data_IF_257998852695
#
_entry.id   IF_257998852695
#
_cell.length_a   1.000
_cell.length_b   1.000
_cell.length_c   1.000
_cell.angle_alpha   90.00
_cell.angle_beta   90.00
_cell.angle_gamma   90.00
#
_symmetry.space_group_name_H-M   'P 1'
#
loop_
_entity.id
_entity.type
_entity.pdbx_description
1 polymer ?
#
# COMPACT_ATOMS: atom_id res chain seq x y z
N UNK A 1 -1.03 -5.15 -18.00
CA UNK A 1 0.14 -6.19 -17.66
C UNK A 1 1.40 -5.41 -17.71
N UNK A 2 2.16 -5.61 -16.81
CA UNK A 2 3.52 -5.27 -17.19
C UNK A 2 4.73 -6.22 -17.72
N UNK A 3 5.73 -5.89 -18.42
CA UNK A 3 6.18 -6.88 -19.76
C UNK A 3 6.80 -7.86 -19.31
N UNK A 4 6.92 -8.35 -18.11
CA UNK A 4 7.88 -9.73 -17.33
C UNK A 4 6.57 -10.53 -16.71
N UNK A 5 5.50 -10.42 -16.72
CA UNK A 5 4.67 -11.22 -16.24
C UNK A 5 4.67 -11.02 -14.30
N UNK A 6 5.46 -10.75 -14.00
CA UNK A 6 5.48 -10.49 -12.68
C UNK A 6 4.81 -9.90 -11.90
N UNK A 7 3.95 -9.92 -10.82
CA UNK A 7 3.17 -8.69 -10.29
C UNK A 7 3.70 -7.78 -9.70
N UNK A 8 3.60 -6.37 -9.60
CA UNK A 8 4.00 -5.79 -8.89
C UNK A 8 4.55 -6.17 -7.20
N UNK A 9 3.95 -7.13 -6.53
CA UNK A 9 4.51 -7.52 -5.60
C UNK A 9 5.59 -8.19 -5.49
N UNK A 10 5.46 -9.35 -6.13
CA UNK A 10 6.68 -10.06 -6.56
C UNK A 10 8.08 -9.46 -7.08
N UNK A 11 7.86 -8.16 -8.23
CA UNK A 11 9.14 -7.29 -7.95
C UNK A 11 9.20 -6.41 -7.07
N UNK A 12 8.72 -6.34 -5.96
CA UNK A 12 8.50 -5.46 -4.98
C UNK A 12 9.07 -6.38 -3.28
N UNK A 13 8.92 -7.64 -3.45
CA UNK A 13 9.61 -8.50 -2.47
C UNK A 13 11.18 -8.06 -2.76
N UNK A 14 12.24 -7.49 -1.86
CA UNK A 14 13.32 -7.88 -1.36
C UNK A 14 13.73 -9.27 -1.83
N UNK A 15 14.83 -9.63 -1.58
CA UNK A 15 14.73 -11.15 -2.41
C UNK A 15 15.36 -11.99 -0.90
N UNK A 16 14.93 -11.17 0.42
CA UNK A 16 15.52 -11.40 1.27
C UNK A 16 14.16 -11.36 2.48
N UNK A 17 12.92 -11.61 2.40
CA UNK A 17 11.93 -11.46 3.12
C UNK A 17 11.90 -12.58 3.99
N UNK A 18 12.11 -13.39 5.13
CA UNK A 18 12.11 -14.07 5.48
C UNK A 18 10.55 -13.88 6.46
N UNK A 19 9.53 -14.87 6.38
CA UNK A 19 8.12 -14.72 6.78
C UNK A 19 7.45 -14.10 7.26
N UNK A 20 8.90 -13.59 8.80
CA UNK A 20 8.56 -12.96 9.91
C UNK A 20 9.13 -11.54 9.75
N UNK A 21 8.99 -10.50 8.73
CA UNK A 21 9.77 -9.63 8.14
C UNK A 21 8.51 -8.67 7.37
N UNK A 22 8.39 -7.70 7.88
CA UNK A 22 7.67 -6.54 7.63
C UNK A 22 7.87 -6.43 5.78
N UNK A 23 6.41 -6.37 5.10
CA UNK A 23 6.67 -6.33 4.21
C UNK A 23 7.23 -5.02 3.18
N UNK A 24 6.40 -3.96 4.04
CA UNK A 24 7.14 -2.47 3.63
C UNK A 24 8.12 -1.75 5.03
N UNK A 25 9.22 -1.85 4.04
CA UNK A 25 10.38 -1.01 4.98
C UNK A 25 10.81 0.51 4.51
N UNK A 26 11.24 0.98 5.75
CA UNK A 26 12.26 2.41 5.16
C UNK A 26 13.31 1.92 4.98
N UNK A 27 14.39 3.14 3.96
CA UNK A 27 15.58 2.37 3.71
C UNK A 27 16.51 3.87 4.89
N UNK A 28 17.86 3.68 5.68
CA UNK A 28 18.37 4.37 6.00
C UNK A 28 19.70 5.10 4.91
N UNK A 29 20.50 6.20 5.53
CA UNK A 29 21.20 6.74 4.24
C UNK A 29 22.28 6.06 3.47
N UNK A 30 22.50 4.97 4.18
CA UNK A 30 23.42 3.87 3.53
C UNK A 30 22.39 3.09 2.46
N UNK A 31 21.24 3.03 2.48
CA UNK A 31 20.56 2.43 1.66
C UNK A 31 20.40 1.43 2.05
N UNK A 32 20.35 1.13 3.52
CA UNK A 32 19.92 -0.46 3.71
C UNK A 32 18.21 -0.53 4.49
N UNK A 33 17.83 -1.36 4.33
CA UNK A 33 16.35 -1.19 5.00
C UNK A 33 16.32 -1.78 6.27
N UNK A 34 15.66 -0.50 7.15
CA UNK A 34 15.13 -0.65 8.26
C UNK A 34 14.44 -2.39 8.70
N UNK A 35 15.32 -2.69 9.80
CA UNK A 35 14.13 -4.03 10.32
C UNK A 35 12.31 -3.79 10.87
N UNK A 36 12.61 -2.72 10.94
CA UNK A 36 10.97 -1.90 11.83
C UNK A 36 10.08 -2.26 10.26
N UNK A 37 8.83 -1.93 10.64
CA UNK A 37 7.75 -1.82 9.43
C UNK A 37 7.85 0.02 9.47
N UNK A 38 7.32 0.16 8.10
CA UNK A 38 6.81 1.79 7.49
C UNK A 38 6.29 2.07 8.66
N UNK A 39 6.57 3.34 9.13
CA UNK A 39 5.54 4.20 10.06
C UNK A 39 4.61 5.05 9.97
N UNK A 40 3.79 4.71 10.66
CA UNK A 40 1.88 5.75 9.99
C UNK A 40 2.47 7.01 9.13
N UNK A 41 3.13 7.90 9.62
CA UNK A 41 3.24 9.08 9.31
C UNK A 41 4.20 9.35 8.26
N UNK A 42 5.10 7.97 7.81
CA UNK A 42 6.03 7.71 6.65
C UNK A 42 4.93 7.42 5.59
N UNK A 43 3.99 6.67 5.57
CA UNK A 43 2.74 6.57 4.83
C UNK A 43 1.86 7.65 4.68
N UNK A 44 1.48 8.30 5.37
CA UNK A 44 0.84 9.65 5.31
C UNK A 44 1.89 10.58 4.47
N UNK A 45 2.97 10.72 4.49
CA UNK A 45 3.94 11.68 4.17
C UNK A 45 4.07 10.92 2.07
N UNK A 46 3.84 9.87 2.01
CA UNK A 46 4.23 8.84 1.10
C UNK A 46 2.74 9.44 -0.01
N UNK A 47 1.73 9.37 0.39
CA UNK A 47 0.39 9.21 0.54
C UNK A 47 0.09 11.17 -0.20
N UNK A 48 0.79 11.96 0.68
CA UNK A 48 0.60 13.27 0.19
C UNK A 48 1.70 13.41 -0.62
N UNK A 49 2.83 13.36 -1.02
CA UNK A 49 3.54 13.37 -1.92
C UNK A 49 3.04 12.98 -3.23
N UNK A 50 2.44 11.69 -3.57
CA UNK A 50 1.95 11.54 -4.80
C UNK A 50 0.70 11.79 -4.89
N UNK A 51 0.07 12.21 -4.19
CA UNK A 51 -1.39 13.14 -3.92
C UNK A 51 -1.08 14.63 -5.12
N UNK A 52 -0.12 15.60 -4.03
CA UNK A 52 0.83 16.42 -5.05
C UNK A 52 0.96 16.40 -6.18
N UNK A 53 1.32 15.61 -6.62
CA UNK A 53 2.02 14.95 -8.04
C UNK A 53 1.09 14.53 -8.97
N UNK A 54 0.01 14.01 -8.40
CA UNK A 54 -1.32 14.20 -9.04
C UNK A 54 -2.05 14.82 -9.31
N UNK A 55 -2.11 16.52 -8.65
CA UNK A 55 -2.87 17.07 -8.68
C UNK A 55 -4.00 16.87 -7.46
N UNK A 56 -4.05 16.17 -6.76
CA UNK A 56 -4.64 16.06 -5.74
C UNK A 56 -4.49 16.52 -4.42
N UNK A 57 -5.16 17.70 -4.22
CA UNK A 57 -4.55 18.37 -3.00
C UNK A 57 -4.58 17.59 -1.93
N UNK A 58 -6.09 16.95 -1.19
CA UNK A 58 -6.52 16.64 -0.33
C UNK A 58 -6.33 14.78 -0.35
N UNK A 59 -5.05 14.31 -1.02
CA UNK A 59 -5.25 13.33 -0.76
C UNK A 59 -4.31 12.26 0.18
N UNK A 60 -5.26 11.41 0.70
CA UNK A 60 -5.07 10.94 2.51
C UNK A 60 -5.20 9.18 2.22
N UNK A 61 -4.61 8.41 3.33
CA UNK A 61 -4.52 6.81 3.16
C UNK A 61 -5.95 6.58 3.61
N UNK A 62 -7.04 7.50 4.13
CA UNK A 62 -7.88 6.87 4.50
C UNK A 62 -8.84 7.59 3.10
N UNK A 63 -8.81 8.52 2.18
CA UNK A 63 -9.36 8.89 1.04
C UNK A 63 -9.21 7.55 0.06
N UNK A 64 -8.58 6.78 -0.27
CA UNK A 64 -7.80 5.86 -0.91
C UNK A 64 -9.03 4.91 -0.31
N UNK A 65 -8.83 4.49 0.94
CA UNK A 65 -10.03 3.36 1.34
C UNK A 65 -10.96 3.73 1.25
N UNK A 66 -11.83 5.01 1.34
CA UNK A 66 -12.82 5.57 0.93
C UNK A 66 -13.09 4.77 -0.92
N UNK A 67 -12.40 5.66 -1.55
CA UNK A 67 -12.23 5.73 -2.97
C UNK A 67 -12.39 3.18 -3.58
N UNK A 68 -11.72 2.49 -2.77
CA UNK A 68 -11.38 1.88 -2.64
C UNK A 68 -12.68 0.95 -2.74
N UNK A 69 -13.60 1.18 -1.30
CA UNK A 69 -14.81 0.60 -0.83
C UNK A 69 -15.77 0.75 -2.23
N UNK A 70 -15.83 2.25 -2.27
CA UNK A 70 -16.70 2.44 -3.85
C UNK A 70 -16.87 2.14 -4.76
N UNK A 71 -15.69 1.87 -5.59
CA UNK A 71 -15.50 1.17 -6.63
C UNK A 71 -15.64 -0.44 -6.27
N UNK A 72 -15.40 -0.65 -5.22
CA UNK A 72 -15.76 -2.55 -5.06
C UNK A 72 -17.40 -2.32 -5.36
N UNK A 73 -17.93 -1.98 -4.32
CA UNK A 73 -19.75 -1.26 -4.50
C UNK A 73 -19.96 -1.22 -5.79
N UNK A 74 -19.39 -0.55 -6.69
CA UNK A 74 -19.70 0.17 -8.06
C UNK A 74 -19.91 -1.22 -8.86
N UNK A 75 -18.47 -1.80 -8.37
CA UNK A 75 -18.39 -3.31 -9.58
C UNK A 75 -19.51 -4.06 -8.89
N UNK A 76 -20.49 -4.44 -8.20
CA UNK A 76 -21.42 -4.95 -7.31
C UNK A 76 -20.57 -6.15 -6.73
N UNK A 77 -19.76 -5.95 -6.01
CA UNK A 77 -19.26 -6.80 -4.91
C UNK A 77 -20.21 -6.82 -3.72
N UNK A 78 -20.20 -7.59 -3.23
CA UNK A 78 -21.67 -7.88 -2.23
C UNK A 78 -21.14 -7.41 -0.59
N UNK A 79 -21.90 -6.39 0.14
CA UNK A 79 -21.39 -5.16 0.74
C UNK A 79 -20.85 -6.05 2.39
N UNK A 80 -21.06 -6.97 2.34
CA UNK A 80 -20.55 -7.95 3.66
C UNK A 80 -19.40 -8.31 3.45
N UNK A 81 -19.22 -8.70 2.06
CA UNK A 81 -17.04 -9.09 1.49
C UNK A 81 -16.60 -7.56 1.51
N UNK A 82 -17.30 -6.64 1.70
CA UNK A 82 -16.21 -5.47 1.35
C UNK A 82 -16.49 -4.59 2.85
N UNK A 83 -16.90 -4.83 3.95
CA UNK A 83 -17.51 -5.20 5.21
C UNK A 83 -16.20 -5.85 6.22
N UNK A 84 -16.15 -6.67 5.73
CA UNK A 84 -15.52 -7.63 6.13
C UNK A 84 -13.63 -7.82 5.68
N UNK A 85 -12.91 -6.79 6.92
CA UNK A 85 -11.33 -6.71 5.96
C UNK A 85 -10.66 -8.12 6.32
N UNK A 86 -10.28 -8.89 5.56
CA UNK A 86 -9.96 -10.09 6.34
C UNK A 86 -8.27 -10.03 6.84
N UNK A 87 -8.27 -8.46 6.39
CA UNK A 87 -6.45 -7.98 7.29
C UNK A 87 -6.84 -8.35 8.74
N UNK A 88 -7.45 -8.36 9.58
CA UNK A 88 -7.87 -8.44 10.72
C UNK A 88 -8.03 -10.13 11.60
N UNK A 89 -7.09 -11.14 11.19
CA UNK A 89 -6.42 -12.17 12.10
C UNK A 89 -5.13 -12.36 11.86
#
# INVERSE_FOLDING_TARGET
MGEDGLTLYEKAIWPAGAADHPLFVGFDKGDHPRQQGLQAASIYRLVRTYGMQAAITKLTAHSLRASGITLMLENKASLWKVQEPGWSR
#
